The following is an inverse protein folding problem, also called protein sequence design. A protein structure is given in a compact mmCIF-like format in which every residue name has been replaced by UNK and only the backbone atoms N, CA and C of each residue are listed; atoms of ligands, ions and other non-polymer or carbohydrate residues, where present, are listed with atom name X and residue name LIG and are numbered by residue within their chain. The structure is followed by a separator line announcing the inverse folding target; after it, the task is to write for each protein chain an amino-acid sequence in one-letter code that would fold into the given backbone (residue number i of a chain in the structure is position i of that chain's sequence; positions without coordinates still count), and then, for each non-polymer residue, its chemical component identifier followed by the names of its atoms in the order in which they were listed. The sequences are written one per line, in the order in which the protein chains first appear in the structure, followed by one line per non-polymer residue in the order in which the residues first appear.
data_IF_894434440659
#
_entry.id   IF_894434440659
#
_cell.length_a   1.000
_cell.length_b   1.000
_cell.length_c   1.000
_cell.angle_alpha   90.00
_cell.angle_beta   90.00
_cell.angle_gamma   90.00
#
_symmetry.space_group_name_H-M   'P 1'
#
loop_
_entity.id
_entity.type
_entity.pdbx_description
1 polymer ?
#
# COMPACT_ATOMS: atom_id res chain seq x y z
N UNK A 1 3.07 4.71 28.98
CA UNK A 1 2.55 3.79 30.15
C UNK A 1 1.32 4.13 30.93
N UNK A 2 1.76 5.84 31.53
CA UNK A 2 0.73 7.06 32.22
C UNK A 2 -1.00 7.11 31.20
N UNK A 3 -0.53 7.41 29.82
CA UNK A 3 -1.42 7.91 29.67
C UNK A 3 -2.71 6.42 29.00
N UNK A 4 -2.01 5.22 29.50
CA UNK A 4 -3.14 3.85 29.12
C UNK A 4 -3.44 3.51 30.59
N UNK A 5 -3.24 4.22 31.73
CA UNK A 5 -2.59 3.47 32.95
C UNK A 5 -2.32 2.05 33.28
N UNK A 6 -1.29 1.99 32.62
CA UNK A 6 -0.56 0.81 33.04
C UNK A 6 0.75 0.92 33.44
N UNK A 7 1.24 0.07 34.32
CA UNK A 7 2.66 -0.31 34.82
C UNK A 7 3.80 -1.40 34.24
N UNK A 8 4.86 -1.16 34.11
CA UNK A 8 5.99 -1.88 34.09
C UNK A 8 6.62 -2.15 35.22
N UNK A 9 6.57 -3.39 35.19
CA UNK A 9 7.88 -4.05 36.32
C UNK A 9 8.65 -4.99 35.77
N UNK A 10 9.79 -5.16 35.56
CA UNK A 10 11.07 -6.04 35.54
C UNK A 10 10.96 -7.59 36.41
N UNK A 11 11.35 -8.49 35.62
CA UNK A 11 11.08 -9.51 36.60
C UNK A 11 12.33 -9.88 37.00
N UNK A 12 13.56 -9.66 36.50
CA UNK A 12 15.33 -9.77 37.00
C UNK A 12 15.63 -8.62 36.82
N UNK A 13 14.86 -7.78 37.01
CA UNK A 13 15.66 -6.25 37.35
C UNK A 13 14.97 -5.69 38.78
N UNK A 14 15.52 -4.81 40.00
CA UNK A 14 14.71 -4.30 40.66
C UNK A 14 13.74 -3.00 40.02
N UNK A 15 13.69 -2.98 39.09
CA UNK A 15 12.77 -2.11 38.41
C UNK A 15 11.09 -2.25 38.33
N UNK A 16 10.13 -1.48 39.31
CA UNK A 16 8.55 -1.46 39.11
C UNK A 16 8.57 -0.19 39.05
N UNK A 17 7.63 0.75 38.15
CA UNK A 17 7.20 1.64 38.12
C UNK A 17 5.62 2.10 38.63
N UNK A 18 5.09 0.81 39.41
CA UNK A 18 4.03 1.03 40.27
C UNK A 18 4.36 1.80 41.35
N UNK A 19 5.75 1.59 41.75
CA UNK A 19 6.35 2.43 43.07
C UNK A 19 7.41 3.69 42.94
N UNK A 20 7.23 4.89 43.80
CA UNK A 20 8.01 5.95 43.40
C UNK A 20 9.46 5.60 43.49
N UNK A 21 9.75 4.82 43.95
CA UNK A 21 11.36 4.47 43.81
C UNK A 21 11.79 3.71 42.41
N UNK A 22 10.85 2.55 42.02
CA UNK A 22 10.76 1.76 40.69
C UNK A 22 10.47 3.34 39.62
N UNK A 23 10.02 4.14 39.62
CA UNK A 23 10.14 5.33 38.67
C UNK A 23 11.16 6.14 38.49
N UNK A 24 11.75 6.53 39.98
CA UNK A 24 12.76 7.47 39.86
C UNK A 24 13.61 6.45 39.30
N UNK A 25 14.23 5.41 39.99
CA UNK A 25 15.31 4.35 39.10
C UNK A 25 14.88 4.65 37.51
N UNK A 26 13.55 3.98 37.33
CA UNK A 26 13.52 4.51 35.61
C UNK A 26 13.70 5.73 34.91
N UNK A 27 14.01 6.91 35.67
CA UNK A 27 13.74 7.98 34.95
C UNK A 27 15.59 8.04 34.87
N UNK A 28 16.32 7.74 36.32
CA UNK A 28 17.63 7.81 36.04
C UNK A 28 18.66 7.15 34.92
N UNK A 29 17.41 5.98 34.80
CA UNK A 29 18.26 4.82 33.61
C UNK A 29 18.36 5.59 32.20
N UNK A 30 16.50 6.59 32.23
CA UNK A 30 16.65 6.99 30.94
C UNK A 30 17.88 8.12 30.67
N UNK A 31 17.58 9.00 31.93
CA UNK A 31 18.76 9.89 31.67
C UNK A 31 20.03 9.25 31.53
N UNK A 32 20.62 8.36 32.14
CA UNK A 32 21.89 7.76 31.50
C UNK A 32 21.96 6.94 30.07
N UNK A 33 20.59 6.92 29.94
CA UNK A 33 20.79 6.15 28.49
C UNK A 33 20.29 7.47 27.38
N UNK A 34 20.19 8.57 27.74
CA UNK A 34 20.46 9.49 27.02
C UNK A 34 21.96 10.35 26.71
N UNK A 35 21.96 10.14 27.65
CA UNK A 35 24.06 10.43 27.93
C UNK A 35 24.75 10.03 27.16
N UNK A 36 24.71 8.69 27.37
CA UNK A 36 25.20 7.64 26.64
C UNK A 36 25.10 8.01 25.33
N UNK A 37 24.00 8.40 24.56
CA UNK A 37 23.79 8.22 23.36
C UNK A 37 24.44 9.57 22.51
N UNK A 38 24.04 10.54 23.93
CA UNK A 38 25.18 12.10 22.83
C UNK A 38 26.42 11.78 22.95
N UNK A 39 26.97 10.99 23.75
CA UNK A 39 28.36 10.99 23.94
C UNK A 39 29.01 9.57 22.72
N UNK A 40 28.02 8.28 22.59
CA UNK A 40 28.19 8.51 21.25
C UNK A 40 28.39 9.17 19.92
N UNK A 41 27.36 9.91 19.83
CA UNK A 41 27.34 10.53 18.93
C UNK A 41 28.43 11.52 18.72
N UNK A 42 28.93 12.44 19.87
CA UNK A 42 30.03 12.79 20.07
C UNK A 42 31.26 12.28 19.62
N UNK A 43 31.51 11.32 20.02
CA UNK A 43 32.50 10.57 19.28
C UNK A 43 32.97 9.90 17.82
N UNK A 44 31.12 9.80 17.66
CA UNK A 44 31.51 9.31 16.03
C UNK A 44 31.50 10.67 15.38
N UNK A 45 31.07 12.07 15.45
CA UNK A 45 31.56 12.66 14.61
C UNK A 45 32.78 13.65 14.93
N UNK A 46 33.35 13.43 15.89
CA UNK A 46 34.62 13.52 16.42
C UNK A 46 35.62 12.69 15.51
N UNK A 47 35.43 11.61 15.36
CA UNK A 47 35.73 10.05 14.43
C UNK A 47 35.92 10.98 13.04
N UNK A 48 34.75 11.22 12.64
CA UNK A 48 34.28 11.49 11.10
C UNK A 48 35.24 12.89 10.94
N UNK A 49 35.00 13.71 11.74
CA UNK A 49 36.20 15.30 11.26
C UNK A 49 37.91 14.91 11.45
N UNK A 50 38.23 13.87 12.35
CA UNK A 50 39.48 13.48 11.96
C UNK A 50 40.13 12.47 10.78
N UNK A 51 39.08 11.69 10.54
CA UNK A 51 38.92 11.49 8.93
C UNK A 51 39.02 12.00 8.42
N UNK A 52 38.12 13.27 8.20
CA UNK A 52 38.09 13.77 7.03
C UNK A 52 39.25 14.92 6.77
N UNK A 53 39.83 15.34 8.37
CA UNK A 53 41.15 16.36 8.20
C UNK A 53 42.35 15.03 7.60
N UNK A 54 42.49 13.59 8.04
CA UNK A 54 43.17 12.82 7.11
C UNK A 54 42.80 12.65 5.90
N UNK A 55 42.19 13.81 5.41
CA UNK A 55 41.94 13.30 3.23
C UNK A 55 40.98 12.08 3.02
N UNK A 56 40.15 11.23 4.20
CA UNK A 56 39.50 10.56 4.19
C UNK A 56 38.03 11.26 3.68
N UNK A 57 37.31 10.74 2.34
CA UNK A 57 35.72 10.93 1.95
C UNK A 57 35.20 10.41 2.44
N UNK A 58 33.87 10.72 2.95
CA UNK A 58 32.89 9.73 3.03
C UNK A 58 32.08 9.41 1.88
N UNK A 59 31.16 8.44 1.93
CA UNK A 59 30.32 7.85 0.85
C UNK A 59 31.29 6.49 0.54
N UNK A 60 30.56 6.43 -0.78
CA UNK A 60 30.97 4.91 -1.64
C UNK A 60 31.95 5.78 -2.63
N UNK A 61 33.12 5.43 -2.59
CA UNK A 61 33.95 5.92 -3.76
C UNK A 61 33.58 5.55 -5.24
N UNK A 62 33.71 4.74 -5.43
CA UNK A 62 32.84 3.94 -6.82
C UNK A 62 31.59 4.78 -7.49
N UNK A 63 30.52 4.96 -6.30
CA UNK A 63 29.84 5.77 -6.54
C UNK A 63 29.48 7.52 -7.48
N UNK A 64 30.88 7.68 -6.70
CA UNK A 64 30.82 9.51 -6.73
C UNK A 64 32.05 9.44 -7.90
N UNK A 65 32.88 8.21 -8.08
CA UNK A 65 33.76 8.43 -9.49
C UNK A 65 32.20 7.30 -10.49
N UNK A 66 31.58 7.62 -10.53
CA UNK A 66 30.72 6.71 -11.56
C UNK A 66 31.40 5.74 -12.46
N UNK A 67 31.47 4.52 -11.53
CA UNK A 67 32.28 3.24 -11.99
C UNK A 67 30.68 2.36 -11.96
N UNK A 68 30.69 1.64 -12.90
CA UNK A 68 29.77 1.09 -13.76
C UNK A 68 29.15 -0.11 -12.62
N UNK A 69 29.98 -1.02 -12.16
CA UNK A 69 30.00 -1.66 -11.17
C UNK A 69 29.35 -1.01 -9.47
N UNK A 70 29.56 -0.11 -9.00
CA UNK A 70 28.95 0.82 -8.02
C UNK A 70 27.91 0.99 -8.16
N UNK A 71 27.35 1.77 -9.30
CA UNK A 71 26.02 1.98 -9.75
C UNK A 71 24.84 0.68 -9.80
N UNK A 72 25.76 -0.45 -10.52
CA UNK A 72 24.69 -1.50 -10.45
C UNK A 72 24.74 -2.72 -9.33
N UNK A 73 25.53 -2.28 -8.18
CA UNK A 73 25.54 -3.26 -6.98
C UNK A 73 24.93 -1.72 -6.10
N UNK A 74 24.69 -0.56 -6.14
CA UNK A 74 23.94 0.21 -5.59
C UNK A 74 22.30 0.15 -5.92
N UNK A 75 22.09 0.22 -7.56
CA UNK A 75 20.75 -0.26 -8.09
C UNK A 75 20.34 -1.74 -7.38
N UNK A 76 21.08 -2.64 -7.37
CA UNK A 76 20.76 -4.13 -7.39
C UNK A 76 20.36 -4.23 -5.46
N UNK A 77 21.00 -3.45 -4.72
CA UNK A 77 21.04 -3.11 -3.52
C UNK A 77 19.39 -2.77 -2.94
N UNK A 78 18.73 -1.16 -3.75
CA UNK A 78 17.76 -1.05 -3.79
C UNK A 78 16.69 -1.78 -4.41
N UNK A 79 16.97 -2.52 -5.73
CA UNK A 79 16.15 -3.45 -6.16
C UNK A 79 15.91 -4.58 -5.02
N UNK A 80 16.64 -5.05 -4.29
CA UNK A 80 16.10 -6.01 -3.54
C UNK A 80 15.07 -5.61 -2.15
N UNK A 81 15.48 -4.29 -2.08
CA UNK A 81 14.89 -3.84 -0.83
C UNK A 81 13.08 -3.29 -1.43
N UNK A 82 13.48 -2.99 -2.34
CA UNK A 82 11.93 -2.83 -3.08
C UNK A 82 11.20 -4.00 -3.77
N UNK A 83 11.75 -5.15 -3.61
CA UNK A 83 11.16 -6.27 -3.90
C UNK A 83 10.93 -6.77 -2.80
N UNK A 84 11.61 -7.41 -1.32
CA UNK A 84 11.26 -7.96 -0.49
C UNK A 84 9.68 -6.58 0.24
N UNK A 85 9.55 -5.14 0.10
CA UNK A 85 8.51 -4.44 0.58
C UNK A 85 7.33 -4.43 -0.64
N UNK A 86 7.79 -5.10 -1.82
CA UNK A 86 6.45 -5.28 -2.59
C UNK A 86 5.94 -6.36 -2.38
N UNK A 87 6.70 -7.47 -2.22
CA UNK A 87 6.27 -9.20 -1.74
C UNK A 87 4.97 -9.01 -0.01
N UNK A 88 5.68 -8.32 0.58
CA UNK A 88 5.20 -8.21 1.76
C UNK A 88 3.86 -7.34 2.06
N UNK A 89 3.46 -6.37 0.77
CA UNK A 89 2.25 -5.58 0.92
C UNK A 89 1.42 -6.50 -0.52
N UNK A 90 2.52 -7.51 -1.21
CA UNK A 90 1.28 -8.48 -2.13
C UNK A 90 -0.25 -8.53 -2.07
N UNK A 91 0.05 -9.17 -0.78
CA UNK A 91 -1.36 -10.54 -0.49
C UNK A 91 -2.54 -9.01 -0.32
N UNK A 92 -1.79 -7.90 0.16
CA UNK A 92 -3.46 -6.94 0.28
C UNK A 92 -3.84 -6.54 -1.20
N UNK A 93 -3.27 -6.28 -2.30
CA UNK A 93 -3.34 -5.80 -3.24
C UNK A 93 -3.45 -6.86 -4.78
N UNK A 94 -2.39 -7.52 -4.77
CA UNK A 94 -2.11 -8.80 -5.99
C UNK A 94 -3.77 -9.71 -6.10
N UNK A 95 -4.39 -9.92 -5.20
CA UNK A 95 -5.66 -10.78 -5.65
C UNK A 95 -6.91 -10.25 -6.41
N UNK A 96 -6.70 -8.57 -5.98
CA UNK A 96 -7.64 -7.49 -6.95
C UNK A 96 -6.84 -7.72 -8.63
N UNK A 97 -6.01 -7.79 -8.72
CA UNK A 97 -5.28 -7.42 -9.86
C UNK A 97 -5.51 -8.51 -10.51
N UNK A 98 -5.24 -9.73 -9.73
CA UNK A 98 -5.31 -10.79 -10.42
C UNK A 98 -6.52 -11.45 -11.11
N UNK A 99 -8.10 -10.59 -10.09
CA UNK A 99 -9.22 -10.78 -10.92
C UNK A 99 -9.72 -10.04 -11.48
N UNK A 100 -8.90 -8.72 -11.81
CA UNK A 100 -9.19 -7.92 -12.49
C UNK A 100 -8.53 -7.76 -14.01
N UNK A 101 -7.27 -8.07 -14.30
CA UNK A 101 -6.45 -8.30 -15.39
C UNK A 101 -6.41 -9.94 -15.85
N UNK A 102 -6.33 -9.62 -16.91
CA UNK A 102 -6.69 -8.59 -17.98
C UNK A 102 -7.73 -8.44 -18.72
N UNK A 103 -8.83 -8.64 -18.23
CA UNK A 103 -10.33 -8.30 -18.87
C UNK A 103 -10.37 -7.02 -18.71
N UNK A 104 -9.92 -6.44 -17.21
CA UNK A 104 -9.95 -4.72 -16.98
C UNK A 104 -8.44 -3.71 -17.00
N UNK A 105 -9.05 -2.49 -17.53
CA UNK A 105 -8.53 -1.37 -18.05
C UNK A 105 -7.08 -1.22 -16.81
N UNK A 106 -6.04 -1.10 -16.47
CA UNK A 106 -5.35 -0.54 -15.04
C UNK A 106 -5.71 0.64 -14.33
N UNK A 107 -6.75 1.49 -15.33
CA UNK A 107 -6.96 2.84 -14.49
C UNK A 107 -8.28 1.75 -13.63
N UNK A 108 -9.10 1.28 -14.33
CA UNK A 108 -9.69 0.84 -13.19
C UNK A 108 -10.05 -0.42 -12.10
N UNK A 109 -8.47 -1.41 -12.55
CA UNK A 109 -7.76 -2.00 -11.04
C UNK A 109 -7.33 -0.58 -10.28
N UNK A 110 -6.77 0.43 -10.42
CA UNK A 110 -6.42 1.38 -9.59
C UNK A 110 -7.35 2.21 -9.10
N UNK A 111 -8.47 2.43 -9.56
CA UNK A 111 -9.93 2.88 -9.22
C UNK A 111 -10.00 2.06 -7.94
N UNK A 112 -10.51 0.68 -8.18
CA UNK A 112 -10.64 0.18 -7.44
C UNK A 112 -9.53 -0.15 -5.99
N UNK A 113 -8.57 -0.01 -5.96
CA UNK A 113 -7.16 -0.64 -5.19
C UNK A 113 -7.53 0.84 -3.95
N UNK A 114 -7.44 2.21 -4.82
CA UNK A 114 -7.36 3.35 -3.93
C UNK A 114 -8.53 3.48 -3.30
N UNK A 115 -9.89 2.99 -3.48
CA UNK A 115 -11.17 2.79 -2.84
C UNK A 115 -10.80 2.32 -1.79
N UNK A 116 -9.97 1.02 -2.14
CA UNK A 116 -9.85 0.50 -0.65
C UNK A 116 -8.82 0.51 0.75
N UNK A 117 -8.73 2.68 0.59
CA UNK A 117 -7.93 3.00 1.13
C UNK A 117 -5.91 3.12 0.73
N UNK A 118 -5.75 2.61 -0.20
CA UNK A 118 -4.36 2.30 -0.86
C UNK A 118 -4.07 3.57 -2.30
N UNK A 119 -2.45 3.47 -2.23
CA UNK A 119 -2.40 4.92 -2.87
C UNK A 119 -1.80 4.54 -4.35
N UNK A 120 -2.45 3.83 -5.33
CA UNK A 120 -1.99 3.72 -6.56
C UNK A 120 -2.07 4.64 -7.83
N UNK A 121 -0.48 4.86 -8.39
CA UNK A 121 -1.10 5.31 -10.02
C UNK A 121 -0.88 4.00 -11.12
N UNK A 122 -1.22 4.06 -12.06
CA UNK A 122 -1.26 3.51 -13.25
C UNK A 122 -0.04 2.37 -13.39
N UNK A 123 1.00 3.71 -13.98
CA UNK A 123 2.26 3.31 -14.09
C UNK A 123 3.31 2.55 -12.28
N UNK A 124 2.79 3.14 -11.25
CA UNK A 124 3.46 2.03 -9.94
C UNK A 124 2.57 0.88 -9.57
N UNK A 125 1.44 0.93 -9.89
CA UNK A 125 0.65 -0.43 -9.93
C UNK A 125 1.56 -1.69 -11.47
N UNK A 126 1.40 -0.89 -12.64
CA UNK A 126 2.39 -1.65 -13.35
C UNK A 126 3.70 -1.99 -13.37
N UNK A 127 4.84 -1.07 -13.01
CA UNK A 127 5.97 -1.21 -12.46
C UNK A 127 6.15 -2.49 -11.29
N UNK A 128 5.37 -2.55 -10.72
CA UNK A 128 5.01 -3.15 -9.18
C UNK A 128 4.74 -4.98 -10.15
N UNK A 129 4.04 -5.06 -10.51
CA UNK A 129 2.80 -6.69 -11.37
C UNK A 129 4.28 -6.80 -12.48
N UNK A 130 4.72 -5.85 -12.90
CA UNK A 130 5.43 -6.45 -14.70
C UNK A 130 7.09 -6.74 -13.42
N UNK A 131 7.05 -6.38 -11.93
CA UNK A 131 8.56 -7.11 -11.52
C UNK A 131 7.85 -7.78 -11.04
N UNK A 132 6.67 -8.14 -10.51
CA UNK A 132 6.35 -9.94 -9.80
C UNK A 132 6.53 -10.65 -10.84
N UNK A 133 5.95 -10.27 -11.83
CA UNK A 133 6.51 -11.42 -12.85
C UNK A 133 7.32 -11.80 -13.52
N UNK A 134 8.34 -10.79 -13.51
CA UNK A 134 10.14 -11.13 -14.02
C UNK A 134 10.54 -11.63 -12.43
N UNK A 135 10.07 -11.87 -11.44
CA UNK A 135 10.64 -12.46 -10.29
C UNK A 135 9.65 -13.86 -10.44
N UNK A 136 8.99 -13.96 -11.17
CA UNK A 136 8.02 -15.50 -11.38
C UNK A 136 6.65 -16.02 -10.34
N UNK A 137 6.27 -14.61 -9.54
CA UNK A 137 5.59 -14.78 -8.36
C UNK A 137 4.04 -13.93 -8.58
N UNK A 138 3.89 -13.91 -9.99
CA UNK A 138 2.71 -13.33 -10.82
C UNK A 138 2.20 -14.15 -12.00
N UNK A 139 1.14 -13.71 -12.60
CA UNK A 139 0.99 -14.57 -13.78
C UNK A 139 1.61 -13.45 -15.29
N UNK A 140 1.91 -13.93 -16.31
CA UNK A 140 2.53 -12.80 -17.33
C UNK A 140 1.29 -12.60 -17.99
N UNK A 141 0.05 -13.01 -17.35
CA UNK A 141 -1.61 -12.62 -18.69
C UNK A 141 -1.91 -11.39 -18.03
N UNK A 142 -1.61 -11.10 -16.64
CA UNK A 142 -1.59 -10.04 -15.60
C UNK A 142 -1.20 -8.54 -16.69
N UNK A 143 -0.01 -8.77 -17.19
CA UNK A 143 0.59 -7.66 -18.10
C UNK A 143 -0.30 -7.64 -19.75
N UNK A 144 -0.98 -8.47 -20.01
CA UNK A 144 -1.84 -8.20 -21.50
C UNK A 144 -2.34 -7.49 -22.00
N UNK A 145 -2.69 -6.60 -22.95
CA UNK A 145 -3.61 -5.46 -23.17
C UNK A 145 -5.21 -5.93 -23.12
N UNK A 146 -5.47 -5.17 -22.65
CA UNK A 146 -7.26 -5.51 -22.10
C UNK A 146 -7.98 -5.42 -23.35
N UNK A 147 -8.64 -6.41 -23.42
CA UNK A 147 -9.83 -5.90 -24.65
C UNK A 147 -10.70 -4.65 -24.29
N UNK A 148 -11.22 -4.00 -26.15
CA UNK A 148 -11.96 -2.54 -26.13
C UNK A 148 -13.10 -3.23 -25.43
N UNK A 149 -14.00 -2.32 -24.32
CA UNK A 149 -15.41 -2.88 -24.12
C UNK A 149 -15.95 -1.34 -24.71
N UNK A 150 -17.09 -1.77 -25.27
CA UNK A 150 -18.50 -0.60 -24.49
C UNK A 150 -18.53 -0.24 -23.73
N UNK A 151 -18.28 1.20 -23.46
CA UNK A 151 -18.64 1.99 -22.45
C UNK A 151 -19.45 1.35 -21.16
N UNK A 152 -20.25 0.57 -21.57
CA UNK A 152 -21.69 0.20 -21.16
C UNK A 152 -21.14 -0.92 -20.33
N UNK A 153 -20.04 -1.35 -20.90
CA UNK A 153 -20.03 -3.08 -20.37
C UNK A 153 -18.79 -2.64 -19.28
N UNK A 154 -18.09 -1.55 -18.99
CA UNK A 154 -17.01 -0.73 -18.49
C UNK A 154 -17.78 -0.45 -16.86
N UNK A 155 -18.92 0.06 -16.78
CA UNK A 155 -19.47 0.80 -16.34
C UNK A 155 -20.40 -0.39 -15.62
N UNK A 156 -20.94 -1.30 -15.81
CA UNK A 156 -21.42 -2.95 -15.73
C UNK A 156 -20.24 -3.51 -14.90
N UNK A 157 -19.26 -3.48 -15.29
CA UNK A 157 -18.07 -4.07 -14.20
C UNK A 157 -17.58 -3.57 -13.19
N UNK A 158 -17.35 -1.95 -13.38
CA UNK A 158 -17.42 -1.64 -12.13
C UNK A 158 -18.37 -1.31 -11.29
N UNK A 159 -19.73 -1.31 -11.71
CA UNK A 159 -21.14 -1.33 -10.73
C UNK A 159 -20.54 -2.91 -9.93
N UNK A 160 -20.26 -3.84 -10.83
CA UNK A 160 -19.97 -5.39 -9.99
C UNK A 160 -18.79 -5.01 -9.29
N UNK A 161 -17.71 -4.52 -9.87
CA UNK A 161 -16.30 -5.42 -8.76
C UNK A 161 -16.63 -4.51 -7.50
N UNK A 162 -17.81 -2.78 -7.38
CA UNK A 162 -17.89 -2.35 -6.08
C UNK A 162 -18.57 -3.25 -5.35
N UNK A 163 -20.33 -3.83 -5.69
CA UNK A 163 -20.88 -4.94 -5.37
C UNK A 163 -20.28 -6.12 -4.54
N UNK A 164 -19.14 -6.14 -5.54
CA UNK A 164 -18.29 -7.48 -4.40
C UNK A 164 -17.16 -7.24 -3.58
N UNK A 165 -16.78 -6.03 -3.73
CA UNK A 165 -15.74 -5.32 -2.64
C UNK A 165 -16.68 -5.20 -1.20
N UNK A 166 -17.34 -4.74 -1.39
CA UNK A 166 -18.49 -4.77 -0.55
C UNK A 166 -19.87 -5.09 -0.81
N UNK A 167 -20.67 -6.67 -0.25
CA UNK A 167 -21.26 -6.49 -0.69
C UNK A 167 -22.72 -6.56 0.17
N UNK A 168 -22.35 -5.48 1.21
CA UNK A 168 -23.30 -4.91 2.60
C UNK A 168 -23.78 -3.66 2.11
N UNK A 169 -23.48 -3.31 0.93
CA UNK A 169 -24.01 -1.78 0.33
C UNK A 169 -25.43 -2.03 -0.66
N UNK A 170 -25.96 -1.01 -0.27
CA UNK A 170 -27.18 -0.84 -1.23
C UNK A 170 -26.99 -0.36 -2.74
N UNK A 171 -28.19 -0.56 -3.53
CA UNK A 171 -28.20 0.09 -4.91
C UNK A 171 -28.00 1.83 -4.77
N UNK A 172 -28.64 2.23 -3.55
CA UNK A 172 -28.42 3.69 -3.34
C UNK A 172 -26.44 4.06 -2.86
N UNK A 173 -26.39 3.12 -2.11
CA UNK A 173 -25.08 3.64 -1.84
C UNK A 173 -24.08 3.47 -3.06
N UNK A 174 -23.92 2.06 -4.11
CA UNK A 174 -23.30 1.80 -4.75
C UNK A 174 -23.73 3.17 -5.88
N UNK A 175 -24.67 3.72 -6.43
CA UNK A 175 -25.12 5.22 -6.72
C UNK A 175 -24.60 6.16 -6.67
N UNK A 176 -24.59 6.60 -5.02
CA UNK A 176 -23.53 7.38 -4.65
C UNK A 176 -22.44 7.37 -4.65
N UNK A 177 -21.71 6.06 -4.60
CA UNK A 177 -19.94 6.06 -4.61
C UNK A 177 -19.91 6.45 -6.06
N UNK A 178 -20.91 5.61 -6.73
CA UNK A 178 -20.77 5.79 -8.90
C UNK A 178 -20.42 8.26 -8.98
N UNK A 179 -21.30 8.12 -8.31
CA UNK A 179 -21.40 9.94 -8.56
C UNK A 179 -20.05 10.52 -7.77
N UNK A 180 -20.11 10.06 -6.30
CA UNK A 180 -18.32 10.20 -5.62
C UNK A 180 -17.06 9.92 -6.73
N UNK A 181 -17.11 9.12 -7.61
CA UNK A 181 -16.42 8.82 -8.22
C UNK A 181 -16.08 9.35 -10.05
N UNK A 182 -16.99 10.22 -10.17
CA UNK A 182 -17.44 11.17 -11.20
C UNK A 182 -17.94 10.53 -12.51
N UNK A 183 -18.36 9.31 -12.02
CA UNK A 183 -18.64 8.29 -13.46
C UNK A 183 -19.66 8.72 -13.67
N UNK A 184 -20.39 8.73 -15.23
CA UNK A 184 -21.10 9.07 -16.14
C UNK A 184 -22.01 8.00 -16.21
N UNK A 185 -23.53 8.43 -16.00
CA UNK A 185 -24.54 7.55 -16.51
C UNK A 185 -24.61 6.96 -17.48
N UNK A 186 -24.68 5.87 -18.11
CA UNK A 186 -24.74 4.76 -19.41
C UNK A 186 -25.33 5.96 -20.78
N UNK A 187 -26.00 6.68 -20.17
CA UNK A 187 -26.56 7.87 -20.91
C UNK A 187 -26.05 9.24 -20.68
N UNK A 188 -25.22 9.13 -20.08
CA UNK A 188 -24.18 10.27 -20.03
C UNK A 188 -24.16 11.65 -18.80
N UNK A 189 -25.19 11.36 -18.01
CA UNK A 189 -25.38 12.16 -17.09
C UNK A 189 -25.01 12.05 -16.00
N UNK A 190 -25.00 12.66 -14.71
CA UNK A 190 -24.26 13.04 -13.50
C UNK A 190 -25.14 12.01 -12.18
N UNK A 191 -25.69 11.98 -12.33
CA UNK A 191 -26.90 11.58 -11.04
C UNK A 191 -27.23 9.90 -11.73
N UNK A 192 -26.72 8.88 -10.65
CA UNK A 192 -27.27 8.12 -10.50
C UNK A 192 -28.50 6.98 -10.07
N UNK A 193 -29.28 6.77 -11.05
CA UNK A 193 -30.58 6.35 -10.30
C UNK A 193 -30.30 4.63 -9.50
N UNK A 194 -30.44 4.19 -8.41
CA UNK A 194 -30.48 2.81 -7.99
C UNK A 194 -31.47 2.09 -9.34
N UNK A 195 -32.08 1.75 -9.82
CA UNK A 195 -32.64 1.54 -11.03
C UNK A 195 -31.50 1.05 -12.18
N UNK A 196 -30.74 1.93 -12.12
CA UNK A 196 -29.76 1.70 -13.20
C UNK A 196 -28.53 0.67 -12.71
N UNK A 197 -28.39 0.98 -11.45
CA UNK A 197 -27.25 0.29 -10.92
C UNK A 197 -28.07 -0.98 -10.50
N UNK A 198 -28.88 -1.38 -10.56
CA UNK A 198 -29.81 -2.38 -10.62
C UNK A 198 -29.80 -3.58 -12.00
N UNK A 199 -30.03 -2.62 -12.97
CA UNK A 199 -30.19 -2.85 -14.60
C UNK A 199 -28.77 -3.43 -14.96
N UNK A 200 -27.49 -2.86 -14.44
CA UNK A 200 -26.10 -2.91 -15.09
C UNK A 200 -25.66 -4.81 -14.39
N UNK A 201 -26.17 -4.20 -12.51
CA UNK A 201 -25.94 -5.51 -12.25
C UNK A 201 -26.55 -7.53 -12.48
N UNK A 202 -28.24 -6.86 -13.09
CA UNK A 202 -28.46 -8.05 -13.57
C UNK A 202 -28.46 -8.28 -14.62
N UNK A 203 -27.73 -7.41 -16.00
CA UNK A 203 -26.97 -7.69 -17.28
C UNK A 203 -25.88 -7.88 -16.42
N UNK A 204 -24.91 -7.93 -15.54
CA UNK A 204 -23.90 -8.89 -15.30
C UNK A 204 -23.96 -10.05 -14.77
N UNK A 205 -25.02 -10.67 -14.29
CA UNK A 205 -25.36 -11.60 -13.36
C UNK A 205 -26.30 -12.34 -14.84
N UNK A 206 -26.62 -11.68 -15.97
CA UNK A 206 -26.90 -12.27 -17.31
C UNK A 206 -25.99 -13.10 -18.19
N UNK A 207 -24.74 -12.30 -17.99
CA UNK A 207 -23.19 -12.72 -18.60
C UNK A 207 -22.79 -13.64 -17.83
N UNK A 208 -23.29 -14.39 -17.07
CA UNK A 208 -22.36 -15.42 -15.91
C UNK A 208 -21.39 -14.96 -14.93
N UNK A 209 -21.42 -13.02 -14.66
CA UNK A 209 -20.60 -12.83 -13.49
C UNK A 209 -21.39 -13.47 -11.72
N UNK A 210 -20.12 -13.60 -11.27
CA UNK A 210 -20.83 -14.52 -9.92
C UNK A 210 -20.75 -12.77 -9.18
N UNK A 211 -21.86 -12.09 -8.99
CA UNK A 211 -22.15 -10.90 -8.12
C UNK A 211 -23.38 -10.99 -7.36
N UNK A 212 -23.09 -10.67 -6.23
CA UNK A 212 -23.59 -10.91 -4.40
C UNK A 212 -25.13 -9.83 -4.77
N UNK A 213 -25.79 -10.25 -4.10
CA UNK A 213 -27.03 -9.86 -4.27
C UNK A 213 -27.26 -8.49 -2.83
N UNK A 214 -27.03 -7.36 -3.71
CA UNK A 214 -27.08 -6.00 -2.63
C UNK A 214 -28.45 -5.94 -1.80
N UNK A 215 -28.04 -5.48 -0.78
CA UNK A 215 -29.03 -5.09 0.04
C UNK A 215 -30.37 -4.82 -0.21
N UNK A 216 -31.51 -5.34 0.01
CA UNK A 216 -32.72 -4.65 -0.38
C UNK A 216 -32.93 -3.08 0.56
N UNK A 217 -33.26 -2.26 -0.05
CA UNK A 217 -33.82 -0.88 0.53
C UNK A 217 -34.67 -1.23 0.68
N UNK A 218 -35.26 -1.34 2.17
CA UNK A 218 -36.21 -1.27 2.57
C UNK A 218 -36.52 0.40 3.25
#
# INVERSE_FOLDING_TARGET
LEGRQAHFRSLRDPIDTSTPQGMFSLQVLGAVAQLERALIAERTKAGMKAAKARGKRAGNPGLRERRPEAIRAAAAARQKVYVGDLIASASTWLPIVRRMRPQHSWDDVVRVLNHGGQTWTIEKLRRAVHRLVQERMAEAELLQRSPRRPPEDRLMTLVAGIAIADPDLSLRDIAAQLERMRERTPRGGRQWAASSVKSLLDQARRLGRVVPQPRDDA
#
